data_IF_084239705218
#
_entry.id   IF_084239705218
#
_cell.length_a   1.000
_cell.length_b   1.000
_cell.length_c   1.000
_cell.angle_alpha   90.00
_cell.angle_beta   90.00
_cell.angle_gamma   90.00
#
_symmetry.space_group_name_H-M   'P 1'
#
loop_
_entity.id
_entity.type
_entity.pdbx_description
1 polymer ?
#
# COMPACT_ATOMS: atom_id res chain seq x y z
N UNK A 1 -14.88 12.56 23.25
CA UNK A 1 -15.50 13.47 22.89
C UNK A 1 -13.82 13.74 22.26
N UNK A 2 -13.38 13.55 20.77
CA UNK A 2 -12.06 13.80 20.29
C UNK A 2 -12.18 15.33 20.28
N UNK A 3 -10.67 16.13 21.18
CA UNK A 3 -10.29 17.45 20.97
C UNK A 3 -9.89 17.35 19.07
N UNK A 4 -10.59 18.42 18.81
CA UNK A 4 -10.18 18.58 16.89
C UNK A 4 -8.56 19.24 16.91
N UNK A 5 -8.10 18.98 16.12
CA UNK A 5 -6.90 19.27 16.04
C UNK A 5 -7.24 20.93 15.57
N UNK A 6 -8.24 21.45 15.46
CA UNK A 6 -8.48 22.84 14.96
C UNK A 6 -8.59 23.97 16.71
N UNK A 7 -7.83 22.70 17.89
CA UNK A 7 -7.98 23.49 19.12
C UNK A 7 -6.61 23.98 19.16
N UNK A 8 -5.62 23.55 18.83
CA UNK A 8 -3.72 23.22 19.08
C UNK A 8 -3.12 24.68 18.43
N UNK A 9 -2.54 25.59 19.11
CA UNK A 9 -2.53 26.36 18.95
C UNK A 9 -0.64 26.76 18.28
N UNK A 10 -0.10 25.71 19.18
CA UNK A 10 1.50 25.38 18.97
C UNK A 10 1.83 24.06 18.76
N UNK A 11 2.87 24.35 18.17
CA UNK A 11 3.92 23.05 17.61
C UNK A 11 3.86 21.91 18.70
N UNK A 12 3.90 22.51 20.03
CA UNK A 12 4.81 21.08 20.99
C UNK A 12 3.13 21.00 21.35
N UNK A 13 2.30 21.54 21.65
CA UNK A 13 0.78 21.17 21.61
C UNK A 13 0.01 19.59 20.68
N UNK A 14 0.71 20.46 18.88
CA UNK A 14 0.36 19.31 18.11
C UNK A 14 1.11 17.72 18.31
N UNK A 15 2.97 18.20 19.01
CA UNK A 15 3.55 17.09 19.33
C UNK A 15 3.24 16.08 20.43
N UNK A 16 2.44 16.76 21.36
CA UNK A 16 1.85 15.87 22.55
C UNK A 16 0.83 15.10 22.13
N UNK A 17 0.26 15.84 21.10
CA UNK A 17 -1.32 15.02 20.79
C UNK A 17 -0.84 14.10 19.83
N UNK A 18 0.21 14.11 18.95
CA UNK A 18 0.31 12.56 18.46
C UNK A 18 1.56 11.72 19.06
N UNK A 19 1.70 12.74 19.91
CA UNK A 19 2.86 11.22 20.96
C UNK A 19 1.70 10.45 21.72
N UNK A 20 0.64 11.24 22.28
CA UNK A 20 -0.66 10.43 23.05
C UNK A 20 -1.23 9.77 22.27
N UNK A 21 -1.81 10.09 20.84
CA UNK A 21 -2.41 8.99 20.08
C UNK A 21 -1.66 8.27 19.71
N UNK A 22 -0.39 8.37 19.39
CA UNK A 22 0.26 7.04 18.86
C UNK A 22 0.20 6.26 20.42
N UNK A 23 0.51 6.47 21.16
CA UNK A 23 0.61 5.56 22.50
C UNK A 23 -0.47 4.58 22.94
N UNK A 24 -1.65 5.74 22.97
CA UNK A 24 -2.95 4.62 23.09
C UNK A 24 -3.52 3.57 22.01
N UNK A 25 -2.40 4.07 20.51
CA UNK A 25 -2.81 2.69 19.89
C UNK A 25 -1.70 1.74 19.92
N UNK A 26 -0.60 2.22 20.98
CA UNK A 26 0.32 1.00 21.10
C UNK A 26 -0.45 -0.03 21.99
N UNK A 27 -0.71 0.80 23.24
CA UNK A 27 -1.31 0.61 24.31
C UNK A 27 -2.59 -0.40 23.81
N UNK A 28 -3.28 -0.30 22.69
CA UNK A 28 -4.21 -1.33 22.11
C UNK A 28 -3.73 -2.38 21.88
N UNK A 29 -2.95 -2.29 20.56
CA UNK A 29 -1.55 -3.19 19.97
C UNK A 29 -0.88 -4.17 21.13
N UNK A 30 -1.22 -3.90 22.24
CA UNK A 30 -0.80 -4.98 23.16
C UNK A 30 -1.63 -5.68 24.15
N UNK A 31 -3.03 -5.47 24.09
CA UNK A 31 -4.13 -6.46 24.28
C UNK A 31 -4.27 -7.41 23.98
N UNK A 32 -4.55 -8.78 25.31
CA UNK A 32 -4.91 -10.21 24.38
C UNK A 32 -5.43 -10.00 22.80
N UNK A 33 -5.38 -11.03 22.24
CA UNK A 33 -5.73 -11.61 21.28
C UNK A 33 -7.26 -11.86 21.13
N UNK A 34 -7.66 -12.37 21.91
CA UNK A 34 -9.46 -12.04 22.11
C UNK A 34 -10.20 -11.54 21.89
N UNK A 35 -9.11 -10.23 23.13
CA UNK A 35 -10.10 -8.98 23.56
C UNK A 35 -9.86 -8.29 22.53
N UNK A 36 -9.14 -8.47 21.38
CA UNK A 36 -8.60 -6.79 20.00
C UNK A 36 -9.98 -7.83 19.40
N UNK A 37 -10.19 -9.56 19.02
CA UNK A 37 -11.27 -10.03 17.71
C UNK A 37 -12.66 -9.34 18.76
N UNK A 38 -12.75 -9.61 20.29
CA UNK A 38 -14.46 -8.58 20.65
C UNK A 38 -13.92 -7.48 20.19
N UNK A 39 -13.35 -6.51 20.44
CA UNK A 39 -13.62 -5.30 20.09
C UNK A 39 -13.69 -4.89 18.55
N UNK A 40 -13.29 -5.74 17.53
CA UNK A 40 -13.46 -5.92 16.22
C UNK A 40 -14.43 -5.95 16.07
N UNK A 41 -15.25 -7.43 16.31
CA UNK A 41 -16.68 -7.42 16.41
C UNK A 41 -17.17 -6.19 16.65
N UNK A 42 -17.36 -5.65 17.80
CA UNK A 42 -18.12 -4.53 18.75
C UNK A 42 -17.96 -3.41 17.33
N UNK A 43 -16.79 -3.08 16.83
CA UNK A 43 -16.58 -2.41 16.14
C UNK A 43 -17.69 -2.20 14.53
N UNK A 44 -17.63 -3.58 14.30
CA UNK A 44 -17.79 -3.45 12.81
C UNK A 44 -19.36 -3.82 13.07
N UNK A 45 -20.12 -4.17 14.02
CA UNK A 45 -21.47 -4.04 14.56
C UNK A 45 -22.07 -2.51 14.59
N UNK A 46 -21.02 -1.55 15.64
CA UNK A 46 -21.12 -0.19 15.82
C UNK A 46 -21.15 0.46 14.69
N UNK A 47 -20.62 0.26 13.45
CA UNK A 47 -20.14 0.99 12.71
C UNK A 47 -21.10 0.81 11.22
N UNK A 48 -22.14 -0.51 11.47
CA UNK A 48 -23.33 -0.99 10.60
C UNK A 48 -24.25 -0.13 10.77
N UNK A 49 -24.94 -0.18 12.50
CA UNK A 49 -25.75 0.40 12.74
C UNK A 49 -25.86 1.51 12.69
N UNK A 50 -24.87 2.41 12.95
CA UNK A 50 -24.81 4.26 12.60
C UNK A 50 -24.56 4.00 11.12
N UNK A 51 -24.73 3.56 10.38
CA UNK A 51 -24.66 3.33 8.93
C UNK A 51 -25.95 3.20 8.44
N UNK A 52 -26.60 2.45 9.04
CA UNK A 52 -28.21 2.47 8.94
C UNK A 52 -29.13 3.63 9.47
N UNK A 53 -28.46 3.95 10.50
CA UNK A 53 -29.26 5.25 11.15
C UNK A 53 -29.23 6.59 10.05
N UNK A 54 -27.52 6.63 9.34
CA UNK A 54 -27.61 8.08 8.26
C UNK A 54 -27.74 7.14 6.94
N UNK A 55 -28.51 6.13 6.64
CA UNK A 55 -29.27 6.08 5.35
C UNK A 55 -27.90 5.41 4.66
N UNK A 56 -26.97 4.90 4.92
CA UNK A 56 -25.93 4.32 4.08
C UNK A 56 -26.29 2.65 4.33
N UNK A 57 -25.56 2.20 3.00
CA UNK A 57 -25.46 0.39 3.50
C UNK A 57 -23.67 0.14 3.57
N UNK A 58 -23.34 -0.70 3.97
CA UNK A 58 -22.26 -0.97 3.94
C UNK A 58 -22.05 -2.39 2.80
N UNK A 59 -20.44 -2.17 2.65
CA UNK A 59 -19.71 -3.23 1.86
C UNK A 59 -18.48 -3.12 2.39
N UNK A 60 -17.73 -4.52 2.76
CA UNK A 60 -16.34 -4.77 2.75
C UNK A 60 -15.15 -4.66 1.48
N UNK A 61 -14.06 -3.34 1.43
CA UNK A 61 -13.31 -3.47 0.04
C UNK A 61 -11.97 -4.82 0.48
N UNK A 62 -12.32 -5.75 -0.83
CA UNK A 62 -11.77 -6.62 -0.39
C UNK A 62 -10.11 -7.03 -1.61
N UNK A 63 -8.88 -7.06 -0.55
CA UNK A 63 -8.07 -7.38 -1.48
C UNK A 63 -7.30 -8.26 -0.87
N UNK A 64 -5.91 -8.37 -0.24
CA UNK A 64 -5.29 -9.58 0.37
C UNK A 64 -6.05 -9.46 1.87
N UNK A 65 -4.99 -11.11 1.96
CA UNK A 65 -5.37 -12.06 3.16
C UNK A 65 -6.14 -11.00 4.43
N UNK A 66 -5.66 -9.89 4.66
CA UNK A 66 -5.91 -8.64 5.86
C UNK A 66 -7.89 -8.52 5.54
N UNK A 67 -8.00 -8.04 4.09
CA UNK A 67 -9.13 -7.97 4.53
C UNK A 67 -10.40 -9.04 3.99
N UNK A 68 -9.47 -10.24 3.31
CA UNK A 68 -10.46 -11.90 3.05
C UNK A 68 -10.81 -12.22 4.33
N UNK A 69 -9.80 -12.10 5.36
CA UNK A 69 -10.00 -12.26 6.96
C UNK A 69 -11.06 -11.40 7.60
N UNK A 70 -11.23 -9.87 7.11
CA UNK A 70 -11.89 -9.18 7.92
C UNK A 70 -13.43 -9.58 7.08
N UNK A 71 -13.73 -10.30 5.93
CA UNK A 71 -14.95 -10.67 5.24
C UNK A 71 -15.16 -11.61 5.84
N UNK A 72 -14.23 -12.89 6.34
CA UNK A 72 -14.86 -13.81 6.74
C UNK A 72 -15.29 -13.84 8.12
N UNK A 73 -14.32 -12.83 8.92
CA UNK A 73 -15.51 -12.08 10.43
C UNK A 73 -16.81 -11.69 10.30
N UNK A 74 -17.05 -10.96 9.14
CA UNK A 74 -17.98 -10.82 8.92
C UNK A 74 -18.83 -10.97 8.52
N UNK A 75 -18.75 -12.62 8.14
CA UNK A 75 -19.79 -13.68 7.68
C UNK A 75 -20.06 -14.22 9.08
N UNK A 76 -18.57 -14.44 9.67
CA UNK A 76 -19.08 -15.43 11.20
C UNK A 76 -19.89 -14.78 12.44
N UNK A 77 -19.90 -12.99 12.07
CA UNK A 77 -21.36 -12.55 12.74
C UNK A 77 -22.44 -12.41 12.06
N UNK A 78 -22.95 -13.04 11.27
CA UNK A 78 -23.90 -13.76 10.80
C UNK A 78 -24.75 -12.65 9.63
N UNK A 79 -23.44 -11.47 9.27
CA UNK A 79 -24.09 -10.46 8.34
C UNK A 79 -23.95 -11.44 7.05
N UNK A 80 -25.15 -10.88 6.07
CA UNK A 80 -25.11 -11.98 4.62
C UNK A 80 -24.70 -11.10 3.45
N UNK A 81 -24.56 -11.81 2.19
CA UNK A 81 -24.20 -10.61 1.14
C UNK A 81 -25.35 -9.60 0.78
N UNK A 82 -26.28 -9.76 1.14
CA UNK A 82 -27.59 -8.48 1.27
C UNK A 82 -27.22 -7.56 2.26
N UNK A 83 -26.66 -7.84 3.06
CA UNK A 83 -26.17 -7.10 4.56
C UNK A 83 -25.31 -5.90 4.01
N UNK A 84 -23.96 -6.76 3.56
CA UNK A 84 -22.68 -6.58 3.40
C UNK A 84 -22.17 -7.21 2.45
N UNK A 85 -22.29 -6.50 1.14
CA UNK A 85 -21.55 -7.37 0.16
C UNK A 85 -20.22 -7.01 0.23
N UNK A 86 -19.15 -8.01 -0.72
CA UNK A 86 -18.07 -7.76 -0.42
C UNK A 86 -17.32 -7.10 -1.84
N UNK A 87 -16.52 -6.27 -2.18
CA UNK A 87 -16.39 -5.68 -3.17
C UNK A 87 -14.87 -5.60 -4.06
N UNK A 88 -13.86 -5.86 -4.63
CA UNK A 88 -12.75 -5.90 -5.19
C UNK A 88 -12.62 -5.50 -6.67
N UNK A 89 -11.46 -5.09 -6.75
CA UNK A 89 -10.55 -5.13 -8.07
C UNK A 89 -9.98 -6.27 -8.43
N UNK A 90 -10.40 -7.15 -7.95
CA UNK A 90 -9.49 -8.73 -8.20
C UNK A 90 -8.49 -8.78 -9.59
N UNK A 91 -8.98 -8.05 -10.86
CA UNK A 91 -7.99 -8.43 -12.25
C UNK A 91 -6.75 -8.17 -11.60
N UNK A 92 -6.42 -7.38 -10.50
CA UNK A 92 -5.09 -6.78 -10.16
C UNK A 92 -3.85 -7.49 -8.84
N UNK A 93 -5.03 -8.67 -8.96
CA UNK A 93 -4.37 -9.43 -7.44
C UNK A 93 -3.87 -10.50 -8.19
N UNK A 94 -2.78 -11.23 -7.26
CA UNK A 94 -2.67 -12.73 -7.73
C UNK A 94 -3.86 -13.60 -8.28
N UNK A 95 -3.39 -14.35 -8.59
CA UNK A 95 -4.64 -15.56 -9.25
C UNK A 95 -5.14 -16.29 -8.15
N UNK A 96 -4.20 -16.67 -7.04
CA UNK A 96 -4.26 -17.31 -5.66
C UNK A 96 -5.44 -16.88 -4.90
N UNK A 97 -5.35 -15.20 -5.04
CA UNK A 97 -6.50 -14.31 -4.50
C UNK A 97 -7.20 -14.19 -5.34
N UNK A 98 -7.47 -14.24 -6.40
CA UNK A 98 -8.33 -13.88 -7.45
C UNK A 98 -9.44 -15.20 -7.03
N UNK A 99 -9.17 -16.39 -7.10
CA UNK A 99 -9.65 -17.43 -6.47
C UNK A 99 -10.61 -17.60 -5.49
N UNK A 100 -9.92 -17.05 -4.15
CA UNK A 100 -10.68 -16.84 -3.22
C UNK A 100 -11.47 -15.60 -3.41
N UNK A 101 -11.72 -15.10 -4.22
CA UNK A 101 -12.41 -13.64 -4.39
C UNK A 101 -13.71 -14.46 -5.16
N UNK A 102 -13.41 -15.43 -5.96
CA UNK A 102 -14.66 -16.06 -6.19
C UNK A 102 -15.56 -16.93 -5.54
N UNK A 103 -14.84 -17.31 -4.62
CA UNK A 103 -15.24 -18.31 -3.75
C UNK A 103 -16.10 -17.65 -2.45
N UNK A 104 -15.54 -16.35 -2.38
CA UNK A 104 -16.06 -15.41 -1.38
C UNK A 104 -17.61 -14.96 -1.63
N UNK A 105 -17.38 -14.67 -3.59
CA UNK A 105 -18.54 -14.26 -3.84
C UNK A 105 -18.46 -12.74 -4.42
N UNK A 106 -17.25 -12.50 -4.35
CA UNK A 106 -17.17 -10.80 -4.90
C UNK A 106 -17.11 -10.17 -5.89
N UNK A 107 -18.17 -8.63 -5.05
CA UNK A 107 -18.22 -8.32 -6.54
C UNK A 107 -16.78 -7.65 -7.02
N UNK A 108 -16.85 -8.28 -8.50
CA UNK A 108 -15.55 -7.34 -9.31
C UNK A 108 -15.73 -5.61 -9.96
N UNK A 109 -15.02 -5.32 -9.14
CA UNK A 109 -14.97 -3.68 -10.38
C UNK A 109 -13.99 -3.70 -11.24
N UNK A 110 -14.02 -2.98 -12.16
CA UNK A 110 -13.39 -2.93 -13.68
C UNK A 110 -12.57 -1.61 -13.46
N UNK A 111 -11.05 -1.63 -13.25
CA UNK A 111 -10.61 -0.92 -13.48
C UNK A 111 -11.08 0.72 -14.45
N UNK A 112 -10.81 1.55 -13.93
CA UNK A 112 -10.76 2.83 -14.98
C UNK A 112 -9.97 3.09 -16.07
N UNK A 113 -8.65 2.30 -16.46
CA UNK A 113 -8.07 2.30 -17.89
C UNK A 113 -7.36 0.77 -17.31
N UNK A 114 -6.83 0.03 -18.28
CA UNK A 114 -5.72 -0.97 -18.37
C UNK A 114 -4.78 -0.66 -17.28
N UNK A 115 -3.44 -1.23 -16.78
CA UNK A 115 -2.18 -1.41 -16.24
C UNK A 115 -1.71 -0.71 -17.01
N UNK A 116 -1.19 -1.41 -18.06
CA UNK A 116 -0.62 -0.85 -19.01
C UNK A 116 -0.62 0.57 -19.52
N UNK A 117 -1.84 0.85 -19.80
CA UNK A 117 -2.21 2.12 -20.11
C UNK A 117 -1.99 3.13 -19.10
N UNK A 118 -2.30 3.01 -17.91
CA UNK A 118 -1.80 3.63 -16.84
C UNK A 118 -0.21 3.67 -16.84
N UNK A 119 0.19 2.31 -16.78
CA UNK A 119 1.70 2.56 -16.69
C UNK A 119 2.64 3.89 -17.63
N UNK A 120 1.88 4.03 -19.12
CA UNK A 120 2.47 4.12 -20.20
C UNK A 120 1.87 5.84 -20.45
N UNK A 121 0.59 6.56 -20.00
CA UNK A 121 0.33 7.33 -19.44
C UNK A 121 0.47 8.22 -18.27
N UNK A 122 0.51 8.17 -17.41
CA UNK A 122 0.42 8.81 -16.18
C UNK A 122 2.04 8.13 -15.37
N UNK A 123 2.51 6.69 -15.45
CA UNK A 123 4.03 6.36 -15.03
C UNK A 123 4.03 5.15 -14.22
N UNK A 124 5.51 4.98 -13.82
CA UNK A 124 5.60 3.84 -12.58
C UNK A 124 5.55 4.25 -11.08
N UNK A 125 5.11 3.39 -10.55
CA UNK A 125 4.36 3.15 -8.99
C UNK A 125 5.74 3.01 -8.76
N UNK A 126 6.92 3.35 -8.20
CA UNK A 126 7.52 3.50 -8.09
C UNK A 126 8.41 3.99 -6.32
N UNK A 127 9.31 4.03 -5.72
CA UNK A 127 9.96 4.32 -4.40
C UNK A 127 8.63 4.03 -3.49
N UNK A 128 8.06 5.23 -3.03
CA UNK A 128 6.43 5.08 -2.08
C UNK A 128 5.29 6.20 -2.76
N UNK A 129 4.24 5.83 -2.40
CA UNK A 129 2.93 7.00 -2.68
C UNK A 129 3.56 8.58 -2.73
N UNK A 130 3.99 8.89 -1.69
CA UNK A 130 4.74 10.11 -1.13
C UNK A 130 5.68 10.70 -1.90
N UNK A 131 6.77 9.39 -2.48
CA UNK A 131 7.83 10.03 -3.25
C UNK A 131 7.15 10.23 -4.69
N UNK A 132 6.64 9.45 -4.68
CA UNK A 132 6.14 9.25 -6.54
C UNK A 132 5.47 10.45 -6.99
N UNK A 133 4.35 11.12 -6.01
CA UNK A 133 3.82 11.84 -5.94
C UNK A 133 4.39 13.54 -6.00
N UNK A 134 5.46 13.32 -5.53
CA UNK A 134 6.54 14.51 -5.29
C UNK A 134 6.81 14.62 -6.74
N UNK A 135 7.45 13.23 -7.48
CA UNK A 135 7.93 13.12 -8.40
C UNK A 135 7.47 13.75 -9.31
N UNK A 136 6.21 13.51 -9.69
CA UNK A 136 4.89 13.77 -10.55
C UNK A 136 4.86 14.90 -10.72
N UNK A 137 5.02 15.75 -9.26
CA UNK A 137 4.46 17.23 -9.13
C UNK A 137 5.83 18.20 -9.78
N UNK A 138 6.88 17.38 -9.77
CA UNK A 138 7.93 18.23 -10.05
C UNK A 138 8.62 18.41 -11.07
N UNK A 139 7.50 16.68 -11.95
CA UNK A 139 7.81 16.81 -13.65
C UNK A 139 6.33 17.20 -14.41
N UNK A 140 6.05 18.01 -14.08
CA UNK A 140 4.49 18.63 -14.29
C UNK A 140 4.39 20.42 -13.56
N UNK A 141 5.14 20.87 -13.77
CA UNK A 141 4.93 22.72 -13.63
C UNK A 141 3.95 23.25 -14.18
N UNK A 142 3.60 24.20 -12.77
CA UNK A 142 2.41 25.06 -13.18
C UNK A 142 2.23 25.95 -12.26
N UNK A 143 1.98 27.27 -13.08
CA UNK A 143 1.61 28.53 -11.83
C UNK A 143 1.05 27.86 -10.30
N UNK A 144 -0.08 27.24 -10.71
CA UNK A 144 -0.71 26.67 -9.27
C UNK A 144 -0.22 25.76 -7.88
N UNK A 145 0.98 24.98 -8.64
CA UNK A 145 1.92 24.20 -7.91
C UNK A 145 3.41 24.76 -7.46
N UNK A 146 3.80 25.91 -7.95
CA UNK A 146 5.04 26.92 -7.77
C UNK A 146 5.54 26.68 -6.11
N UNK A 147 4.27 27.01 -5.43
CA UNK A 147 5.21 27.04 -3.97
C UNK A 147 5.08 25.06 -3.42
N UNK A 148 4.26 24.67 -3.97
CA UNK A 148 4.35 23.41 -3.69
C UNK A 148 5.79 22.15 -4.07
N UNK A 149 6.19 22.86 -5.27
CA UNK A 149 7.46 22.55 -6.00
C UNK A 149 8.42 23.43 -5.04
N UNK A 150 8.32 24.45 -4.85
CA UNK A 150 9.38 24.96 -4.09
C UNK A 150 9.84 24.43 -2.67
N UNK A 151 8.66 23.81 -1.65
CA UNK A 151 8.81 23.29 -0.85
C UNK A 151 9.02 21.66 -0.52
N UNK A 152 9.09 21.20 -2.20
CA UNK A 152 9.26 19.86 -2.20
C UNK A 152 10.99 20.32 -2.43
N UNK A 153 11.32 20.65 -3.05
CA UNK A 153 12.78 20.72 -3.54
C UNK A 153 13.56 21.37 -2.13
N UNK A 154 12.91 22.62 -1.54
CA UNK A 154 14.05 23.15 -0.38
C UNK A 154 13.25 22.73 1.06
N UNK A 155 12.25 21.86 1.19
CA UNK A 155 11.57 22.17 2.36
C UNK A 155 11.13 23.15 3.05
N UNK A 156 10.90 24.31 2.59
CA UNK A 156 10.27 25.73 3.02
C UNK A 156 8.59 25.45 2.44
N UNK A 157 8.23 25.51 3.69
CA UNK A 157 6.40 25.44 3.55
C UNK A 157 5.67 26.81 3.61
N UNK A 158 6.67 27.84 3.63
CA UNK A 158 6.37 29.65 3.87
C UNK A 158 5.47 29.64 5.57
N UNK A 159 5.12 30.85 5.56
CA UNK A 159 4.50 31.60 6.77
C UNK A 159 3.31 30.79 7.25
N UNK A 160 2.46 30.00 6.10
CA UNK A 160 1.26 28.91 6.70
C UNK A 160 1.52 27.52 6.45
N UNK A 161 2.60 27.03 6.41
CA UNK A 161 3.36 25.75 6.44
C UNK A 161 3.43 25.76 8.22
N UNK A 162 2.73 25.27 9.25
CA UNK A 162 2.86 25.00 10.60
C UNK A 162 4.12 24.56 10.68
N UNK A 163 5.07 23.73 10.08
CA UNK A 163 6.25 22.75 9.50
C UNK A 163 7.23 23.79 9.58
N UNK A 164 8.28 24.21 10.66
CA UNK A 164 9.68 24.93 10.27
C UNK A 164 10.44 23.69 9.83
N UNK A 165 11.35 24.65 8.82
CA UNK A 165 12.59 23.80 8.44
C UNK A 165 13.01 22.34 9.06
N UNK A 166 12.80 21.41 7.92
CA UNK A 166 12.75 19.93 7.93
C UNK A 166 11.25 19.49 7.97
N UNK A 167 10.72 20.05 7.10
CA UNK A 167 9.10 19.27 6.72
C UNK A 167 8.98 18.38 5.84
N UNK A 168 8.06 17.53 6.15
CA UNK A 168 8.39 16.11 5.55
C UNK A 168 7.65 16.57 4.23
N UNK A 169 7.60 17.53 3.29
CA UNK A 169 7.03 18.08 2.01
C UNK A 169 8.50 17.61 1.52
N UNK A 170 9.99 18.03 1.70
CA UNK A 170 11.44 18.05 1.04
C UNK A 170 11.48 16.32 0.51
N UNK A 171 11.61 16.39 -0.57
CA UNK A 171 12.20 15.14 -1.48
C UNK A 171 13.92 14.95 -0.28
N UNK A 172 14.13 13.87 -0.22
CA UNK A 172 15.47 13.59 0.46
C UNK A 172 16.52 13.77 -0.98
N UNK A 173 17.75 14.50 -1.04
CA UNK A 173 18.71 15.12 -1.48
C UNK A 173 19.28 14.17 -2.90
N UNK A 174 19.31 12.73 -2.71
CA UNK A 174 19.59 11.78 -3.65
C UNK A 174 18.27 11.53 -4.38
N UNK A 175 17.17 11.50 -4.08
CA UNK A 175 15.81 11.48 -5.17
C UNK A 175 15.99 12.88 -5.77
N UNK A 176 16.68 14.11 -5.13
CA UNK A 176 16.24 15.65 -5.83
C UNK A 176 17.38 15.55 -6.79
N UNK A 177 18.42 14.64 -7.06
CA UNK A 177 19.60 14.55 -7.91
C UNK A 177 19.17 13.58 -8.85
N UNK A 178 18.36 12.57 -8.01
CA UNK A 178 18.19 11.42 -9.34
C UNK A 178 17.29 11.47 -10.74
N UNK A 179 15.95 12.46 -9.90
CA UNK A 179 14.66 13.29 -10.63
C UNK A 179 14.53 14.54 -10.64
N UNK A 180 15.30 15.63 -10.56
CA UNK A 180 15.47 16.49 -10.80
C UNK A 180 14.95 17.92 -9.69
N UNK A 181 15.39 18.54 -9.67
CA UNK A 181 15.05 19.37 -8.70
C UNK A 181 16.60 19.93 -7.96
N UNK A 182 17.85 19.61 -8.34
CA UNK A 182 19.17 19.61 -7.80
C UNK A 182 20.08 19.19 -9.22
N UNK A 183 21.26 19.91 -9.13
CA UNK A 183 22.22 19.61 -9.98
C UNK A 183 22.96 18.82 -9.38
N UNK A 184 24.35 18.61 -10.01
CA UNK A 184 25.64 17.66 -9.44
C UNK A 184 25.62 18.19 -8.00
N UNK A 185 26.09 19.48 -7.98
CA UNK A 185 26.21 20.71 -7.07
C UNK A 185 25.52 21.01 -6.04
N UNK A 186 24.36 20.31 -5.89
CA UNK A 186 23.06 20.59 -5.49
C UNK A 186 22.64 21.54 -5.15
N UNK A 187 22.60 22.09 -6.68
CA UNK A 187 21.91 23.85 -6.26
C UNK A 187 20.47 23.19 -7.04
N UNK A 188 19.48 24.44 -7.15
CA UNK A 188 18.11 23.30 -7.12
C UNK A 188 17.61 24.59 -8.78
N UNK A 189 17.66 23.65 -9.39
CA UNK A 189 17.10 23.47 -11.19
C UNK A 189 15.50 24.08 -10.90
N UNK A 190 14.94 23.76 -10.47
CA UNK A 190 13.19 24.31 -10.06
C UNK A 190 12.62 23.62 -11.15
N UNK A 191 12.87 22.50 -11.31
CA UNK A 191 12.24 21.48 -12.27
C UNK A 191 12.65 19.88 -12.27
N UNK A 192 12.25 18.94 -12.72
CA UNK A 192 12.54 17.49 -12.41
C UNK A 192 13.30 17.31 -13.59
N UNK A 193 14.43 16.57 -13.53
CA UNK A 193 15.32 16.19 -14.68
C UNK A 193 14.56 15.07 -15.92
N UNK A 194 15.24 15.54 -16.88
CA UNK A 194 14.39 14.68 -17.67
C UNK A 194 14.57 13.09 -17.95
N UNK A 195 13.43 12.32 -17.06
CA UNK A 195 13.47 10.57 -17.31
C UNK A 195 13.10 10.82 -18.70
N UNK A 196 13.63 9.14 -19.11
CA UNK A 196 13.18 8.35 -20.34
C UNK A 196 11.77 7.58 -19.76
N UNK A 197 10.96 7.82 -18.52
CA UNK A 197 10.05 6.71 -18.31
C UNK A 197 9.33 7.87 -17.08
N UNK A 198 7.95 7.85 -17.34
CA UNK A 198 7.49 9.12 -15.93
C UNK A 198 6.87 8.21 -14.61
N UNK A 199 7.09 8.61 -13.41
CA UNK A 199 7.00 8.16 -12.29
C UNK A 199 5.30 9.51 -11.53
N UNK A 200 4.48 8.35 -11.31
CA UNK A 200 3.33 9.14 -10.27
C UNK A 200 2.85 7.53 -9.41
N UNK A 201 2.18 8.27 -8.55
CA UNK A 201 1.55 7.10 -7.60
C UNK A 201 0.13 7.06 -8.05
N UNK A 202 -0.31 7.40 -9.31
CA UNK A 202 -2.01 7.45 -10.03
C UNK A 202 -2.15 6.10 -10.02
N UNK A 203 -1.34 5.41 -10.37
CA UNK A 203 -1.78 4.03 -10.68
C UNK A 203 -2.67 3.13 -9.56
N UNK A 204 -2.94 3.33 -8.34
CA UNK A 204 -3.91 3.04 -7.33
C UNK A 204 -4.90 3.46 -7.32
N UNK A 205 -5.17 5.16 -7.95
CA UNK A 205 -6.64 5.95 -7.90
C UNK A 205 -6.85 5.05 -9.58
N UNK A 206 -6.42 5.07 -10.81
CA UNK A 206 -7.23 4.33 -11.56
C UNK A 206 -7.38 2.87 -11.69
N UNK A 207 -6.85 2.07 -10.94
CA UNK A 207 -6.69 0.84 -11.38
C UNK A 207 -7.93 0.14 -9.89
N UNK A 208 -8.19 1.23 -8.60
CA UNK A 208 -8.48 0.54 -7.56
C UNK A 208 -9.43 1.66 -6.78
N UNK A 209 -9.07 2.92 -6.37
CA UNK A 209 -9.85 3.85 -5.35
C UNK A 209 -10.50 4.38 -6.30
N UNK A 210 -10.25 5.10 -7.52
CA UNK A 210 -11.92 5.27 -8.33
C UNK A 210 -12.43 4.28 -8.61
N UNK A 211 -12.68 3.05 -9.44
CA UNK A 211 -13.48 2.01 -9.34
C UNK A 211 -14.14 1.69 -8.05
N UNK A 212 -13.49 1.72 -7.13
CA UNK A 212 -14.50 1.30 -5.86
C UNK A 212 -15.09 2.63 -5.56
N UNK A 213 -14.65 3.65 -4.96
CA UNK A 213 -15.49 4.73 -4.95
C UNK A 213 -16.24 4.99 -6.17
N UNK A 214 -16.49 5.22 -7.25
CA UNK A 214 -17.56 4.74 -8.27
C UNK A 214 -18.51 3.72 -7.33
N UNK A 215 -18.16 2.90 -7.30
CA UNK A 215 -19.16 1.63 -6.80
C UNK A 215 -20.26 1.64 -5.77
N UNK A 216 -18.95 2.56 -4.70
CA UNK A 216 -19.78 2.80 -3.39
C UNK A 216 -20.98 3.81 -3.73
N UNK A 217 -20.51 5.16 -4.07
CA UNK A 217 -21.15 5.96 -4.85
C UNK A 217 -22.82 5.57 -5.28
N UNK A 218 -22.60 4.73 -6.47
CA UNK A 218 -23.91 4.24 -7.07
C UNK A 218 -24.39 2.98 -5.88
N UNK A 219 -24.06 2.55 -5.03
CA UNK A 219 -24.43 1.76 -4.11
C UNK A 219 -25.15 2.70 -2.49
N UNK A 220 -24.89 3.80 -2.97
CA UNK A 220 -24.61 4.66 -1.38
C UNK A 220 -24.05 4.09 -0.07
N UNK A 221 -22.99 3.48 -0.32
CA UNK A 221 -21.76 2.51 0.53
C UNK A 221 -20.94 3.56 1.23
N UNK A 222 -20.59 2.64 2.30
CA UNK A 222 -19.37 2.95 3.20
C UNK A 222 -18.48 1.77 3.04
N UNK A 223 -17.35 1.70 3.14
CA UNK A 223 -16.20 0.78 3.22
C UNK A 223 -15.90 0.53 4.83
N UNK A 224 -16.01 -0.99 5.02
CA UNK A 224 -14.97 -2.01 6.08
C UNK A 224 -13.63 -1.87 5.26
N UNK A 225 -12.66 -2.03 5.42
CA UNK A 225 -10.89 -1.94 5.44
C UNK A 225 -10.19 -3.06 6.02
N UNK A 226 -9.61 -3.68 5.83
CA UNK A 226 -8.52 -4.82 6.36
C UNK A 226 -7.33 -3.47 6.08
N UNK A 227 -7.37 -2.73 7.18
CA UNK A 227 -6.12 -1.60 7.44
C UNK A 227 -5.60 -1.80 8.92
N UNK A 228 -4.60 -1.75 9.03
CA UNK A 228 -3.81 -1.29 10.53
C UNK A 228 -2.80 -0.60 10.58
N UNK A 229 -2.71 0.02 11.93
CA UNK A 229 -1.53 0.62 11.92
C UNK A 229 -0.12 0.44 12.03
N UNK A 230 -0.48 -0.97 12.29
CA UNK A 230 1.14 -1.98 12.37
C UNK A 230 1.67 -2.14 11.36
N UNK A 231 1.16 -1.86 9.97
CA UNK A 231 1.92 -1.55 8.97
C UNK A 231 2.29 -0.08 8.29
N UNK A 232 2.16 1.04 9.79
CA UNK A 232 3.10 2.36 9.65
C UNK A 232 2.48 3.27 8.47
N UNK A 233 3.47 4.05 8.21
CA UNK A 233 3.39 5.18 7.20
C UNK A 233 1.93 5.90 7.41
N UNK A 234 1.29 6.32 6.39
CA UNK A 234 0.12 7.18 5.90
C UNK A 234 -1.32 6.69 6.80
N UNK A 235 -1.21 4.85 6.61
CA UNK A 235 -2.14 3.86 7.56
C UNK A 235 -2.43 4.80 8.68
N UNK A 236 -1.11 4.01 9.76
CA UNK A 236 -0.73 4.57 11.14
C UNK A 236 -1.30 6.41 11.25
N UNK A 237 -0.76 7.17 10.67
CA UNK A 237 -1.19 8.09 10.93
C UNK A 237 -2.57 8.47 10.57
N UNK A 238 -3.20 7.88 9.63
CA UNK A 238 -5.00 8.45 9.74
C UNK A 238 -5.59 7.37 10.37
N UNK A 239 -4.95 6.05 11.53
CA UNK A 239 -5.75 5.44 12.17
C UNK A 239 -5.48 5.85 13.46
N UNK A 240 -4.60 6.46 14.07
CA UNK A 240 -4.09 6.96 14.98
C UNK A 240 -4.67 8.77 15.63
N UNK A 241 -4.96 9.27 13.99
CA UNK A 241 -6.06 10.18 14.36
C UNK A 241 -7.19 10.49 14.42
N UNK A 242 -7.81 9.60 13.30
CA UNK A 242 -9.06 9.39 13.11
C UNK A 242 -9.82 8.44 13.60
N UNK A 243 -9.43 7.23 14.44
CA UNK A 243 -9.69 5.89 14.95
C UNK A 243 -10.10 5.13 13.65
N UNK A 244 -10.93 3.86 14.24
CA UNK A 244 -10.91 2.80 13.89
C UNK A 244 -12.60 3.51 12.58
N UNK A 245 -14.05 3.93 13.78
CA UNK A 245 -15.01 4.27 12.81
C UNK A 245 -14.62 5.78 12.51
N UNK A 246 -14.63 6.28 11.14
CA UNK A 246 -14.47 7.71 10.93
C UNK A 246 -15.77 7.91 9.90
N UNK A 247 -16.14 8.80 10.50
CA UNK A 247 -17.62 9.91 10.13
C UNK A 247 -16.88 11.03 9.20
N UNK A 248 -16.32 11.15 8.23
CA UNK A 248 -15.71 12.51 7.60
C UNK A 248 -16.89 13.32 6.91
N UNK A 249 -16.39 14.82 6.78
CA UNK A 249 -17.39 15.20 5.41
C UNK A 249 -17.37 14.81 4.31
N UNK A 250 -16.17 13.80 4.01
CA UNK A 250 -16.23 13.82 2.56
C UNK A 250 -15.93 12.23 2.25
N UNK A 251 -15.20 11.36 3.29
CA UNK A 251 -15.29 10.23 3.37
C UNK A 251 -15.88 9.62 4.97
N UNK A 252 -16.55 8.77 4.36
CA UNK A 252 -16.47 7.65 6.09
C UNK A 252 -15.82 6.50 5.86
N UNK A 253 -15.45 5.16 6.85
CA UNK A 253 -14.77 4.17 6.66
C UNK A 253 -14.64 3.39 7.94
N UNK A 254 -15.28 2.36 8.40
CA UNK A 254 -14.54 1.41 9.24
C UNK A 254 -13.07 0.47 9.41
N UNK A 255 -12.35 1.09 10.09
CA UNK A 255 -11.19 0.01 9.71
C UNK A 255 -11.13 -0.82 11.31
N UNK A 256 -11.63 -2.38 11.09
CA UNK A 256 -12.08 -2.86 12.49
C UNK A 256 -10.64 -3.45 13.10
N UNK A 257 -9.59 -3.41 11.82
CA UNK A 257 -8.41 -4.27 12.57
C UNK A 257 -7.30 -3.11 12.95
N UNK A 258 -7.85 -2.03 12.88
CA UNK A 258 -6.62 -0.91 13.29
C UNK A 258 -5.62 -1.03 14.09
N UNK A 259 -5.86 -1.68 15.22
CA UNK A 259 -4.90 -1.83 16.26
C UNK A 259 -4.46 -3.19 16.43
N UNK A 260 -4.72 -4.47 15.53
CA UNK A 260 -4.30 -5.98 15.32
C UNK A 260 -2.91 -5.45 14.96
N UNK A 261 -1.92 -6.48 15.01
CA UNK A 261 -0.40 -6.89 14.51
C UNK A 261 -0.94 -7.91 13.47
N UNK A 262 -0.08 -8.19 12.41
CA UNK A 262 -0.10 -9.09 11.65
C UNK A 262 -0.16 -10.35 11.94
N UNK A 263 -0.33 -11.14 12.59
CA UNK A 263 0.10 -12.66 13.40
C UNK A 263 -1.37 -12.23 13.76
N UNK A 264 -1.84 -11.37 14.65
CA UNK A 264 -3.02 -11.57 14.87
C UNK A 264 -4.02 -11.91 13.82
N UNK A 265 -4.03 -11.05 12.78
CA UNK A 265 -4.48 -11.37 11.37
C UNK A 265 -4.46 -12.93 10.72
N UNK A 266 -3.19 -13.34 10.88
CA UNK A 266 -3.10 -14.59 10.43
C UNK A 266 -3.82 -15.87 11.05
N UNK A 267 -3.72 -15.52 12.64
CA UNK A 267 -4.36 -16.26 13.24
C UNK A 267 -5.87 -16.27 13.42
N UNK A 268 -6.41 -15.35 13.27
CA UNK A 268 -7.60 -14.78 12.99
C UNK A 268 -8.36 -15.72 11.90
N UNK A 269 -7.44 -15.88 10.87
CA UNK A 269 -7.63 -16.46 9.52
C UNK A 269 -7.73 -17.93 10.01
N UNK A 270 -6.89 -18.72 10.52
CA UNK A 270 -6.47 -19.96 11.16
C UNK A 270 -8.41 -20.36 11.65
N UNK A 271 -8.12 -20.00 12.98
CA UNK A 271 -9.79 -19.68 13.49
C UNK A 271 -11.22 -19.50 13.08
N UNK A 272 -10.94 -19.05 12.17
CA UNK A 272 -12.07 -18.82 11.15
C UNK A 272 -12.38 -20.00 9.77
N UNK A 273 -11.13 -20.18 9.76
CA UNK A 273 -11.03 -21.62 8.62
C UNK A 273 -11.48 -20.71 7.23
N UNK A 274 -10.27 -19.53 7.56
CA UNK A 274 -10.35 -18.42 5.66
C UNK A 274 -9.64 -19.47 4.89
N UNK A 275 -9.67 -19.97 3.62
CA UNK A 275 -8.80 -20.04 2.55
C UNK A 275 -7.97 -18.95 2.25
N UNK A 276 -6.76 -19.27 2.88
CA UNK A 276 -5.42 -18.66 2.25
C UNK A 276 -4.71 -18.59 1.09
N UNK A 277 -5.06 -17.62 0.22
CA UNK A 277 -4.40 -18.00 -0.93
C UNK A 277 -2.91 -17.83 -1.19
N UNK A 278 -2.50 -19.44 -2.18
CA UNK A 278 -1.32 -19.86 -2.07
C UNK A 278 -0.01 -18.86 -2.15
N UNK A 279 -0.15 -17.73 -2.84
CA UNK A 279 0.50 -16.82 -2.59
C UNK A 279 1.38 -16.20 -1.31
N UNK A 280 0.74 -16.53 0.10
CA UNK A 280 0.80 -16.48 1.41
C UNK A 280 1.40 -17.92 1.59
N UNK A 281 1.41 -18.64 1.32
CA UNK A 281 2.02 -20.23 1.44
C UNK A 281 1.92 -20.58 2.64
N UNK A 282 2.16 -21.49 3.48
CA UNK A 282 2.12 -22.27 4.63
C UNK A 282 1.68 -20.92 6.05
N UNK A 283 1.15 -21.29 6.73
CA UNK A 283 0.89 -20.72 7.99
C UNK A 283 2.30 -21.80 9.08
N UNK A 284 2.80 -20.60 9.97
CA UNK A 284 3.56 -21.26 10.78
C UNK A 284 3.68 -20.73 12.04
N UNK A 285 4.11 -21.43 12.84
CA UNK A 285 3.87 -20.47 14.24
C UNK A 285 5.39 -20.16 14.71
N UNK A 286 6.08 -19.32 14.84
CA UNK A 286 7.67 -19.11 15.01
C UNK A 286 7.90 -18.30 16.27
N UNK A 287 8.16 -18.74 17.81
CA UNK A 287 8.52 -17.66 18.74
C UNK A 287 6.92 -16.72 18.82
N UNK A 288 5.85 -17.80 19.85
CA UNK A 288 4.53 -17.50 19.50
C UNK A 288 3.85 -16.17 18.20
N UNK A 289 4.38 -16.42 17.55
CA UNK A 289 3.72 -15.38 16.46
C UNK A 289 3.68 -16.30 15.08
N UNK A 290 1.95 -16.00 14.45
CA UNK A 290 1.80 -16.37 13.48
C UNK A 290 2.22 -15.78 12.32
N UNK A 291 2.35 -16.52 10.91
CA UNK A 291 3.19 -16.00 9.95
C UNK A 291 2.84 -16.54 8.91
N UNK A 292 3.38 -16.25 7.94
CA UNK A 292 2.94 -17.11 6.82
C UNK A 292 3.81 -17.14 5.69
N UNK A 293 4.50 -18.34 5.15
CA UNK A 293 5.97 -18.15 4.48
C UNK A 293 6.42 -17.61 3.05
N UNK A 294 5.22 -17.13 2.51
CA UNK A 294 5.17 -17.05 1.24
C UNK A 294 4.96 -15.40 1.10
N UNK A 295 4.44 -14.07 0.55
CA UNK A 295 4.13 -13.17 0.80
C UNK A 295 3.66 -12.60 1.59
N UNK A 296 4.60 -11.56 2.10
CA UNK A 296 3.81 -10.81 3.25
C UNK A 296 2.95 -10.01 3.25
N UNK A 297 3.18 -9.21 2.01
CA UNK A 297 2.10 -7.88 1.31
C UNK A 297 2.12 -8.47 -0.27
N UNK A 298 0.88 -8.62 -0.27
CA UNK A 298 0.59 -8.54 -2.01
C UNK A 298 -0.19 -7.25 -2.06
N UNK A 299 0.20 -6.96 -3.43
CA UNK A 299 -0.29 -5.48 -3.84
C UNK A 299 -0.73 -6.06 -5.68
N UNK A 300 -0.79 -5.42 -6.10
CA UNK A 300 -0.94 -5.56 -7.78
C UNK A 300 0.28 -6.14 -8.18
N UNK A 301 -0.35 -7.28 -9.32
CA UNK A 301 1.14 -7.76 -9.58
C UNK A 301 1.69 -6.53 -10.35
N UNK A 302 3.12 -6.87 -10.11
CA UNK A 302 3.96 -5.94 -10.62
C UNK A 302 4.03 -4.38 -10.23
N UNK A 303 3.84 -4.38 -8.69
CA UNK A 303 3.23 -2.86 -7.95
C UNK A 303 5.27 -2.50 -7.59
N UNK A 304 5.97 -1.50 -7.88
CA UNK A 304 7.31 -1.50 -7.47
C UNK A 304 6.91 -0.17 -6.05
N UNK A 305 6.26 0.00 -5.39
CA UNK A 305 5.93 0.67 -4.46
C UNK A 305 7.06 -0.03 -2.90
N UNK A 306 7.68 0.61 -2.92
CA UNK A 306 8.69 -0.04 -1.82
C UNK A 306 10.08 -1.08 -2.16
N UNK A 307 9.80 -1.24 -3.59
CA UNK A 307 11.09 -2.27 -4.28
C UNK A 307 12.11 -1.91 -3.51
N UNK A 308 12.47 -0.60 -3.31
CA UNK A 308 14.12 -0.50 -2.62
C UNK A 308 14.41 -0.33 -1.19
N UNK A 309 13.33 -1.30 -0.29
CA UNK A 309 13.60 -1.81 0.50
C UNK A 309 13.66 -3.41 0.45
N UNK A 310 13.17 -4.26 -0.32
CA UNK A 310 13.37 -5.35 -0.52
C UNK A 310 14.86 -5.75 -0.91
N UNK A 311 15.30 -7.06 -0.27
CA UNK A 311 16.36 -7.47 -0.88
C UNK A 311 16.13 -8.52 -1.84
N UNK A 312 16.62 -9.34 -2.54
CA UNK A 312 17.16 -9.98 -3.69
C UNK A 312 16.36 -11.71 -2.71
N UNK A 313 15.81 -12.44 -3.17
CA UNK A 313 14.66 -12.56 -4.15
C UNK A 313 13.77 -11.40 -3.62
N UNK A 314 13.58 -10.18 -4.76
CA UNK A 314 12.15 -9.71 -3.97
C UNK A 314 11.25 -9.55 -5.38
N UNK A 315 10.03 -9.37 -5.16
CA UNK A 315 8.94 -9.90 -5.76
C UNK A 315 8.60 -9.58 -7.24
N UNK A 316 10.06 -9.29 -7.75
CA UNK A 316 9.68 -9.50 -9.58
C UNK A 316 11.20 -10.36 -9.63
N UNK A 317 11.89 -11.25 -8.72
CA UNK A 317 11.99 -12.33 -8.56
C UNK A 317 10.96 -13.49 -8.72
N UNK A 318 10.64 -13.66 -7.53
CA UNK A 318 9.45 -14.13 -7.26
C UNK A 318 8.19 -14.21 -8.70
N UNK A 319 7.98 -13.08 -8.80
CA UNK A 319 7.12 -13.26 -10.29
C UNK A 319 7.89 -13.75 -11.51
N UNK A 320 9.27 -14.22 -11.71
CA UNK A 320 9.99 -15.14 -12.88
C UNK A 320 9.91 -16.30 -12.60
N UNK A 321 10.26 -16.47 -11.26
CA UNK A 321 9.75 -18.06 -10.75
C UNK A 321 8.11 -18.49 -10.96
N UNK A 322 7.68 -17.88 -10.38
CA UNK A 322 5.83 -17.99 -10.85
C UNK A 322 5.63 -18.04 -12.11
N UNK A 323 5.71 -16.87 -13.25
CA UNK A 323 5.51 -16.95 -14.28
C UNK A 323 6.14 -16.33 -15.32
N UNK A 324 7.57 -16.69 -16.07
CA UNK A 324 8.78 -16.10 -16.56
C UNK A 324 8.07 -15.40 -17.79
N UNK A 325 7.01 -15.82 -18.28
CA UNK A 325 6.61 -14.93 -19.65
C UNK A 325 5.48 -13.51 -19.29
N UNK A 326 4.85 -13.69 -18.06
CA UNK A 326 4.33 -12.51 -17.18
C UNK A 326 5.73 -11.58 -17.14
N UNK A 327 6.69 -12.11 -16.13
CA UNK A 327 7.83 -11.33 -15.75
C UNK A 327 7.88 -10.11 -17.01
N UNK A 328 8.72 -11.39 -18.15
CA UNK A 328 9.57 -10.58 -19.34
C UNK A 328 8.60 -9.59 -20.26
N UNK A 329 7.28 -9.70 -19.87
CA UNK A 329 6.37 -8.46 -20.48
C UNK A 329 6.66 -7.87 -19.57
N UNK A 330 6.63 -7.66 -18.04
CA UNK A 330 5.98 -6.43 -17.37
C UNK A 330 7.98 -5.61 -17.50
N UNK A 331 8.60 -6.76 -17.47
CA UNK A 331 9.98 -5.89 -17.49
C UNK A 331 10.11 -5.63 -18.43
N UNK A 332 10.31 -5.82 -19.94
CA UNK A 332 10.46 -5.59 -21.26
C UNK A 332 9.83 -4.99 -22.03
N UNK A 333 8.53 -4.87 -21.67
CA UNK A 333 7.47 -4.69 -23.10
C UNK A 333 6.36 -4.18 -22.70
N UNK A 334 6.30 -3.98 -21.45
CA UNK A 334 4.56 -3.47 -20.80
C UNK A 334 4.34 -1.76 -21.53
N UNK A 335 5.53 -1.60 -22.08
CA UNK A 335 5.43 0.27 -22.58
C UNK A 335 6.37 -0.08 -23.97
N UNK A 336 6.03 1.52 -24.23
CA UNK A 336 6.77 2.36 -25.73
C UNK A 336 6.97 3.40 -25.26
N UNK A 337 8.43 3.11 -26.11
CA UNK A 337 8.44 5.24 -26.57
C UNK A 337 7.90 5.41 -27.55
N UNK A 338 8.32 6.51 -27.70
CA UNK A 338 7.49 7.68 -28.82
C UNK A 338 8.06 7.20 -30.12
N UNK A 339 9.18 6.31 -30.52
CA UNK A 339 9.58 5.54 -31.54
C UNK A 339 9.12 4.12 -31.77
N UNK A 340 7.95 3.51 -30.82
CA UNK A 340 7.63 2.54 -30.71
C UNK A 340 8.94 1.37 -29.89
N UNK A 341 9.33 1.93 -29.54
CA UNK A 341 10.82 0.92 -28.70
C UNK A 341 9.64 0.68 -27.71
N UNK A 342 10.15 -0.60 -27.31
CA UNK A 342 9.27 -1.28 -25.76
C UNK A 342 10.14 -1.29 -24.95
N UNK A 343 10.00 -1.04 -23.68
CA UNK A 343 10.37 -0.82 -22.22
C UNK A 343 9.67 -1.52 -21.60
N UNK A 344 9.63 -1.59 -19.88
CA UNK A 344 9.13 -1.90 -19.15
C UNK A 344 9.84 -1.41 -17.81
N UNK A 345 9.84 -1.98 -16.73
CA UNK A 345 10.11 -2.46 -15.09
C UNK A 345 11.70 -2.20 -14.96
N UNK A 346 12.04 -3.26 -15.97
CA UNK A 346 13.50 -3.37 -15.58
C UNK A 346 14.31 -1.40 -16.06
N UNK A 347 13.90 -0.67 -17.52
CA UNK A 347 14.62 0.71 -17.50
C UNK A 347 14.34 1.23 -15.87
N UNK A 348 13.28 1.13 -14.93
CA UNK A 348 12.71 1.70 -14.75
C UNK A 348 13.77 1.42 -12.80
N UNK A 349 13.89 0.09 -13.16
CA UNK A 349 15.04 -0.52 -11.79
C UNK A 349 16.41 -0.33 -11.70
N UNK A 350 16.83 -0.22 -13.39
CA UNK A 350 18.16 0.25 -14.09
C UNK A 350 18.32 1.61 -13.32
N UNK A 351 17.32 2.65 -13.59
CA UNK A 351 17.55 3.96 -13.70
C UNK A 351 17.70 4.29 -12.03
N UNK A 352 16.85 3.52 -10.81
CA UNK A 352 17.24 3.64 -9.42
C UNK A 352 18.08 3.02 -8.91
N UNK A 353 18.98 2.00 -9.40
CA UNK A 353 20.18 0.98 -9.06
C UNK A 353 19.57 -0.10 -8.45
N UNK A 354 18.45 -1.06 -9.25
CA UNK A 354 17.53 -2.17 -8.40
C UNK A 354 18.14 -3.21 -9.40
N UNK A 355 19.10 -3.88 -8.37
CA UNK A 355 18.89 -5.46 -9.75
C UNK A 355 18.11 -6.39 -9.50
N UNK A 356 18.01 -6.47 -10.78
CA UNK A 356 16.66 -7.15 -11.60
C UNK A 356 17.32 -8.37 -12.72
N UNK A 357 18.30 -8.24 -13.64
CA UNK A 357 18.85 -9.13 -14.03
C UNK A 357 18.99 -10.36 -13.37
N UNK A 358 19.07 -11.08 -14.51
CA UNK A 358 19.14 -13.05 -14.27
C UNK A 358 18.41 -13.47 -12.88
N UNK A 359 16.89 -13.19 -12.78
CA UNK A 359 16.32 -13.39 -11.81
C UNK A 359 16.41 -15.05 -11.41
N UNK A 360 16.60 -16.06 -12.45
CA UNK A 360 16.74 -17.69 -12.14
C UNK A 360 18.51 -17.38 -11.22
N UNK A 361 19.21 -16.81 -10.98
CA UNK A 361 20.60 -16.65 -10.36
C UNK A 361 20.81 -15.20 -9.66
N UNK A 362 19.68 -15.24 -8.64
CA UNK A 362 19.60 -13.78 -8.19
C UNK A 362 20.65 -14.02 -7.07
N UNK A 363 21.36 -15.11 -6.34
CA UNK A 363 22.18 -15.09 -5.76
C UNK A 363 23.58 -15.00 -6.10
N UNK A 364 23.90 -14.55 -7.39
CA UNK A 364 25.25 -14.70 -7.99
C UNK A 364 25.67 -13.40 -8.37
N UNK A 365 26.68 -12.92 -8.15
CA UNK A 365 27.12 -11.42 -8.83
C UNK A 365 27.39 -11.78 -10.25
N UNK A 366 27.42 -10.42 -11.42
CA UNK A 366 27.92 -11.05 -12.35
C UNK A 366 29.04 -12.08 -13.30
N UNK A 367 29.75 -12.00 -11.70
CA UNK A 367 31.16 -13.04 -12.03
C UNK A 367 31.06 -14.51 -11.59
N UNK A 368 29.48 -14.95 -11.48
CA UNK A 368 29.42 -16.28 -10.78
C UNK A 368 29.74 -16.55 -9.37
N UNK A 369 29.49 -15.31 -8.52
CA UNK A 369 30.56 -16.09 -7.09
C UNK A 369 29.06 -15.46 -6.30
N UNK A 370 28.56 -16.41 -5.32
CA UNK A 370 27.84 -16.05 -4.82
C UNK A 370 27.71 -14.43 -3.61
N UNK A 371 26.42 -13.68 -3.85
CA UNK A 371 26.71 -12.31 -2.80
C UNK A 371 27.06 -12.54 -1.19
N UNK A 372 27.62 -12.20 -0.32
CA UNK A 372 28.14 -12.16 0.60
C UNK A 372 26.71 -11.87 1.16
N UNK A 373 26.51 -12.33 2.26
CA UNK A 373 24.91 -11.69 3.37
C UNK A 373 23.41 -12.34 2.73
N UNK A 374 23.84 -13.09 1.08
CA UNK A 374 22.44 -13.08 0.49
C UNK A 374 22.02 -15.05 1.04
N UNK A 375 21.40 -15.09 1.97
CA UNK A 375 20.93 -16.58 2.46
C UNK A 375 20.56 -17.21 1.02
N UNK A 376 20.80 -18.38 0.86
CA UNK A 376 20.17 -18.69 -0.74
C UNK A 376 19.42 -19.82 0.56
N UNK A 377 18.07 -20.12 -0.37
CA UNK A 377 17.00 -20.54 0.05
C UNK A 377 17.30 -22.37 -0.02
N UNK A 378 18.09 -22.63 -0.85
CA UNK A 378 19.00 -24.02 -0.58
C UNK A 378 19.32 -24.36 0.64
N UNK A 379 19.84 -23.47 1.40
CA UNK A 379 20.85 -23.39 2.57
C UNK A 379 19.75 -23.76 4.35
N UNK A 380 18.30 -23.52 3.79
CA UNK A 380 17.49 -24.12 4.53
C UNK A 380 16.85 -25.73 4.18
N UNK A 381 17.39 -26.22 3.44
CA UNK A 381 16.67 -27.69 3.14
C UNK A 381 17.46 -28.47 3.95
N UNK A 382 18.72 -28.52 3.71
CA UNK A 382 19.64 -29.16 4.15
C UNK A 382 20.07 -29.55 5.92
N UNK A 383 19.30 -28.81 6.50
CA UNK A 383 18.93 -28.95 8.03
C UNK A 383 18.01 -29.18 8.49
N UNK A 384 16.91 -30.05 7.88
CA UNK A 384 15.95 -31.14 7.88
C UNK A 384 16.38 -32.32 8.01
#
# INVERSE_FOLDING_TARGET
MAESRKELSTVEEYKAYKLEKHQQMVQRQMLPYDIKVRMARQRIRSFYEEACERGFNCHVSVGGLDSITLACLIRDMGFTEADIPFVSASQLEDLSIQKVHQELGCIVVKPLKSKVKVLQDEGFPVLSKKIANKIDTLAHPSEKNKTIRHAIITGDCGAQGHFATNSKMQLPQSYLKLFGGLDEEGRSLGYSAPTNFKVSNKCCYYLKEAPCDKWAKEHHSVPYLGIMASEGGQRADALEEHGCNYWGKTTARSAPFSFFMHSDVVRLAVDLGVHIPEIYGEVIVENDEWKTTGEQRTGCSMCGFGIQLEKRPHRFDRLFERSPKEWDFWMNKCCKDDDGTPYGWGRVLDYIGIPWRDPAHWWLNPNGEEIEGQMNIFDYVEEI
#
